data_IF_389260942914
#
_entry.id   IF_389260942914
#
_cell.length_a   1.000
_cell.length_b   1.000
_cell.length_c   1.000
_cell.angle_alpha   90.00
_cell.angle_beta   90.00
_cell.angle_gamma   90.00
#
_symmetry.space_group_name_H-M   'P 1'
#
loop_
_entity.id
_entity.type
_entity.pdbx_description
1 polymer ?
#
# COMPACT_ATOMS: atom_id res chain seq x y z
N UNK A 1 10.03 -13.68 -16.33
CA UNK A 1 11.37 -14.28 -15.72
C UNK A 1 11.79 -13.24 -15.06
N UNK A 2 11.95 -13.42 -14.10
CA UNK A 2 13.03 -12.84 -12.54
C UNK A 2 12.54 -11.77 -12.50
N UNK A 3 11.52 -11.73 -11.27
CA UNK A 3 11.87 -11.23 -9.93
C UNK A 3 12.89 -10.27 -9.68
N UNK A 4 12.52 -9.40 -8.69
CA UNK A 4 13.41 -8.45 -7.54
C UNK A 4 14.62 -7.84 -7.43
N UNK A 5 13.78 -6.84 -7.13
CA UNK A 5 14.91 -5.92 -6.48
C UNK A 5 15.70 -4.71 -6.80
N UNK A 6 14.82 -3.68 -7.29
CA UNK A 6 15.57 -2.21 -7.20
C UNK A 6 15.13 -0.70 -6.98
N UNK A 7 14.36 -0.72 -5.78
CA UNK A 7 14.65 0.96 -5.51
C UNK A 7 15.32 1.59 -6.04
N UNK A 8 15.26 2.89 -7.29
CA UNK A 8 16.30 3.59 -7.78
C UNK A 8 15.35 4.68 -7.39
N UNK A 9 15.79 5.52 -6.66
CA UNK A 9 16.87 6.76 -6.24
C UNK A 9 17.01 6.87 -8.30
N UNK A 10 16.84 8.25 -7.95
CA UNK A 10 17.05 9.10 -9.39
C UNK A 10 17.95 10.11 -8.72
N UNK A 11 19.64 9.98 -8.64
CA UNK A 11 20.41 11.13 -8.21
C UNK A 11 20.90 11.43 -9.84
N UNK A 12 20.54 12.87 -10.65
CA UNK A 12 21.57 13.56 -11.48
C UNK A 12 22.42 12.62 -12.32
N UNK A 13 21.87 12.65 -13.76
CA UNK A 13 23.05 13.40 -15.09
C UNK A 13 22.16 13.06 -15.88
N UNK A 14 21.69 14.78 -16.41
CA UNK A 14 21.71 15.23 -17.81
C UNK A 14 20.64 14.69 -18.99
N UNK A 15 19.76 15.41 -19.30
CA UNK A 15 19.91 15.83 -20.53
C UNK A 15 19.30 17.49 -21.00
N UNK A 16 19.98 18.35 -21.74
CA UNK A 16 19.77 19.63 -21.59
C UNK A 16 18.57 19.58 -23.03
N UNK A 17 17.92 20.61 -22.45
CA UNK A 17 17.35 22.09 -23.02
C UNK A 17 16.55 22.35 -22.34
N UNK A 18 16.59 24.24 -21.87
CA UNK A 18 15.88 25.14 -21.41
C UNK A 18 14.50 24.77 -20.66
N UNK A 19 14.19 24.16 -19.83
CA UNK A 19 13.39 25.06 -18.01
C UNK A 19 13.62 24.57 -16.99
N UNK A 20 14.13 25.51 -16.54
CA UNK A 20 14.73 25.67 -14.99
C UNK A 20 13.51 24.22 -14.26
N UNK A 21 14.25 23.11 -13.80
CA UNK A 21 13.03 22.53 -13.02
C UNK A 21 14.48 21.87 -11.62
N UNK A 22 14.19 22.48 -10.32
CA UNK A 22 14.73 22.07 -9.27
C UNK A 22 13.54 21.59 -8.51
N UNK A 23 13.41 20.52 -8.16
CA UNK A 23 13.07 19.32 -7.34
C UNK A 23 13.09 19.52 -5.94
N UNK A 24 12.73 19.83 -4.96
CA UNK A 24 12.98 19.18 -3.75
C UNK A 24 12.55 17.77 -2.96
N UNK A 25 13.52 16.96 -3.09
CA UNK A 25 13.32 15.80 -3.01
C UNK A 25 13.08 15.80 -1.02
N UNK A 26 11.65 15.01 -0.58
CA UNK A 26 12.15 15.16 0.78
C UNK A 26 11.69 13.60 1.44
N UNK A 27 12.73 13.69 2.35
CA UNK A 27 12.76 12.46 2.80
C UNK A 27 12.32 12.68 4.46
N UNK A 28 11.63 11.22 4.60
CA UNK A 28 11.30 10.85 6.03
C UNK A 28 11.27 9.14 6.39
N UNK A 29 11.78 9.30 7.09
CA UNK A 29 12.48 7.28 7.69
C UNK A 29 11.40 6.70 7.27
N UNK A 30 12.18 5.77 6.19
CA UNK A 30 11.51 4.31 6.02
C UNK A 30 10.43 4.23 5.13
N UNK A 31 9.30 4.85 4.08
CA UNK A 31 9.04 4.24 3.15
C UNK A 31 9.24 5.84 2.03
N UNK A 32 9.41 5.69 0.65
CA UNK A 32 8.95 7.06 0.26
C UNK A 32 7.40 7.33 -0.26
N UNK A 33 6.77 8.17 1.00
CA UNK A 33 5.55 8.81 0.75
C UNK A 33 5.20 9.56 -0.38
N UNK A 34 5.98 10.18 -0.82
CA UNK A 34 5.73 10.81 -2.27
C UNK A 34 6.41 11.75 -2.52
N UNK A 35 6.78 12.53 -3.92
CA UNK A 35 7.36 13.82 -4.24
C UNK A 35 6.42 15.57 -4.36
N UNK A 36 6.74 16.23 -3.85
CA UNK A 36 6.47 17.41 -4.32
C UNK A 36 6.98 18.18 -5.99
N UNK A 37 6.64 18.51 -6.37
CA UNK A 37 7.14 18.96 -7.65
C UNK A 37 6.55 20.61 -7.86
N UNK A 38 7.10 21.44 -7.94
CA UNK A 38 6.81 22.93 -7.71
C UNK A 38 7.07 23.68 -9.51
N UNK A 39 6.10 24.15 -9.82
CA UNK A 39 6.50 24.45 -11.50
C UNK A 39 5.88 26.21 -11.32
N UNK A 40 6.39 26.74 -11.99
CA UNK A 40 6.55 28.51 -12.15
C UNK A 40 6.74 28.63 -13.53
N UNK A 41 6.17 29.43 -14.19
CA UNK A 41 5.83 30.39 -15.46
C UNK A 41 7.52 31.12 -15.55
N UNK A 42 7.35 31.98 -14.84
CA UNK A 42 8.61 33.29 -14.63
C UNK A 42 9.83 32.73 -14.38
N UNK A 43 11.04 33.12 -14.55
CA UNK A 43 12.43 32.60 -14.07
C UNK A 43 12.19 33.38 -12.49
N UNK A 44 12.82 32.79 -11.45
CA UNK A 44 13.05 33.28 -10.28
C UNK A 44 12.33 33.67 -9.59
N UNK A 45 10.97 32.52 -10.25
CA UNK A 45 9.89 32.86 -9.00
C UNK A 45 9.59 32.14 -7.74
N UNK A 46 10.84 31.48 -7.60
CA UNK A 46 11.11 30.70 -5.85
C UNK A 46 11.86 31.50 -5.35
N UNK A 47 11.41 32.40 -4.57
CA UNK A 47 12.42 32.95 -3.56
C UNK A 47 12.72 31.83 -2.16
N UNK A 48 13.74 32.32 -1.37
CA UNK A 48 13.77 31.33 -0.10
C UNK A 48 12.49 31.68 0.74
N UNK A 49 11.79 32.08 1.19
CA UNK A 49 10.47 31.92 1.68
C UNK A 49 9.50 31.47 1.07
N UNK A 50 9.01 31.67 -0.31
CA UNK A 50 8.51 30.23 -0.91
C UNK A 50 8.64 29.21 -0.96
N UNK A 51 10.35 29.18 -1.14
CA UNK A 51 10.69 27.66 -0.71
C UNK A 51 10.58 26.85 0.59
N UNK A 52 11.21 27.88 1.57
CA UNK A 52 10.36 27.63 2.97
C UNK A 52 9.13 26.96 3.20
N UNK A 53 8.10 27.93 2.93
CA UNK A 53 6.95 27.23 2.75
C UNK A 53 6.42 26.06 2.07
N UNK A 54 6.93 25.95 1.22
CA UNK A 54 6.71 24.30 0.08
C UNK A 54 7.24 23.32 1.05
N UNK A 55 8.32 23.48 1.59
CA UNK A 55 9.43 22.96 2.70
C UNK A 55 8.19 22.25 3.57
N UNK A 56 7.65 23.30 4.52
CA UNK A 56 6.55 23.20 5.69
C UNK A 56 5.47 22.25 4.91
N UNK A 57 4.81 22.86 3.78
CA UNK A 57 3.67 22.25 3.28
C UNK A 57 3.80 20.40 2.63
N UNK A 58 4.92 20.87 2.08
CA UNK A 58 5.92 19.20 2.07
C UNK A 58 5.36 18.19 3.52
N UNK A 59 6.05 18.99 4.19
CA UNK A 59 6.40 17.84 5.54
C UNK A 59 4.61 17.75 6.06
N UNK A 60 3.88 19.02 6.19
CA UNK A 60 2.98 18.13 6.54
C UNK A 60 2.12 17.58 5.82
N UNK A 61 2.23 17.46 4.42
CA UNK A 61 1.26 17.05 3.82
C UNK A 61 1.82 15.47 3.66
N UNK A 62 3.35 15.25 4.07
CA UNK A 62 4.15 13.75 3.84
C UNK A 62 3.66 12.86 5.80
N UNK A 63 2.96 13.67 6.29
CA UNK A 63 2.84 13.42 7.62
C UNK A 63 2.02 12.79 7.45
N UNK A 64 0.69 13.65 6.88
CA UNK A 64 -0.74 13.42 6.61
C UNK A 64 -1.25 12.25 5.79
N UNK A 65 -0.29 12.23 4.99
CA UNK A 65 -0.71 10.79 4.28
C UNK A 65 0.30 9.66 4.27
N UNK A 66 1.34 9.37 5.66
CA UNK A 66 1.63 8.26 5.74
C UNK A 66 0.74 7.81 7.07
N UNK A 67 0.42 8.81 8.11
CA UNK A 67 -0.86 8.70 9.00
C UNK A 67 -2.02 7.89 7.77
N UNK A 68 -2.95 8.35 6.71
CA UNK A 68 -3.76 8.02 6.27
C UNK A 68 -3.29 6.10 5.91
N UNK A 69 -2.42 6.26 5.01
CA UNK A 69 -1.82 4.75 4.48
C UNK A 69 -1.88 4.27 5.85
N UNK A 70 -1.36 4.48 7.21
CA UNK A 70 -0.93 3.11 7.89
C UNK A 70 -2.37 3.19 8.39
N UNK A 71 -3.61 3.96 8.81
CA UNK A 71 -5.16 4.01 8.94
C UNK A 71 -5.40 2.44 8.11
N UNK A 72 -5.35 3.11 6.88
CA UNK A 72 -5.78 1.92 5.20
C UNK A 72 -5.69 0.62 5.37
N UNK A 73 -4.01 0.55 6.04
CA UNK A 73 -3.59 -1.07 5.92
C UNK A 73 -4.21 -1.76 6.90
N UNK A 74 -4.21 -0.88 7.89
CA UNK A 74 -4.34 -1.25 9.24
C UNK A 74 -5.88 -2.36 9.41
N UNK A 75 -6.34 -0.56 8.76
CA UNK A 75 -8.42 -1.36 8.68
C UNK A 75 -8.53 -2.71 7.75
N UNK A 76 -7.39 -2.60 6.40
CA UNK A 76 -7.47 -3.75 5.87
C UNK A 76 -7.27 -5.26 6.08
N UNK A 77 -6.33 -4.91 7.09
CA UNK A 77 -5.51 -6.15 8.33
C UNK A 77 -6.65 -6.89 8.38
N UNK A 78 -7.33 -5.70 9.68
CA UNK A 78 -8.73 -6.04 10.48
C UNK A 78 -9.61 -6.89 9.60
N UNK A 79 -10.32 -6.15 8.58
CA UNK A 79 -11.00 -7.28 7.48
C UNK A 79 -10.43 -8.30 6.45
N UNK A 80 -9.46 -8.18 6.77
CA UNK A 80 -8.36 -9.69 6.14
C UNK A 80 -8.87 -10.84 7.34
N UNK A 81 -8.41 -10.11 9.07
CA UNK A 81 -8.67 -10.90 10.05
C UNK A 81 -9.50 -11.49 9.91
N UNK A 82 -10.85 -10.75 9.76
CA UNK A 82 -12.46 -11.15 10.49
C UNK A 82 -12.59 -12.24 9.43
N UNK A 83 -12.58 -12.13 8.13
CA UNK A 83 -12.94 -13.04 7.52
C UNK A 83 -11.85 -13.99 7.27
N UNK A 84 -10.61 -14.11 7.24
CA UNK A 84 -10.43 -15.57 7.27
C UNK A 84 -10.44 -16.26 8.90
N UNK A 85 -11.31 -15.46 9.94
CA UNK A 85 -11.66 -15.82 11.16
C UNK A 85 -12.76 -16.46 10.31
N UNK A 86 -13.60 -16.01 9.90
CA UNK A 86 -15.08 -16.90 9.48
C UNK A 86 -14.94 -18.05 8.96
N UNK A 87 -14.42 -17.67 7.89
CA UNK A 87 -13.58 -18.61 6.72
C UNK A 87 -13.44 -20.41 7.76
N UNK A 88 -12.09 -19.68 8.28
CA UNK A 88 -11.48 -21.00 9.47
C UNK A 88 -12.69 -21.49 9.81
N UNK A 89 -13.45 -20.91 10.85
CA UNK A 89 -14.61 -21.87 11.65
C UNK A 89 -15.52 -22.56 10.93
N UNK A 90 -16.12 -21.85 9.48
CA UNK A 90 -16.61 -23.12 9.07
C UNK A 90 -15.92 -23.84 8.46
N UNK A 91 -14.47 -24.40 8.10
CA UNK A 91 -14.08 -25.32 7.91
C UNK A 91 -13.63 -25.67 9.26
N UNK A 92 -13.61 -25.46 10.32
CA UNK A 92 -13.08 -26.32 11.47
C UNK A 92 -14.95 -27.04 12.09
N UNK A 93 -16.18 -26.56 11.44
CA UNK A 93 -16.93 -26.89 11.69
C UNK A 93 -17.92 -28.09 10.25
N UNK A 94 -17.12 -27.91 9.34
CA UNK A 94 -17.79 -28.84 8.23
C UNK A 94 -16.84 -29.84 8.34
N UNK A 95 -15.61 -30.22 8.67
CA UNK A 95 -14.33 -30.97 8.75
C UNK A 95 -14.06 -31.56 10.05
N UNK A 96 -14.67 -31.43 11.02
CA UNK A 96 -14.39 -31.57 12.48
C UNK A 96 -12.92 -31.09 12.89
N UNK A 97 -12.30 -30.61 12.65
CA UNK A 97 -10.79 -30.19 13.04
C UNK A 97 -10.83 -29.15 13.52
N UNK A 98 -9.38 -28.84 13.99
CA UNK A 98 -8.88 -27.63 14.95
C UNK A 98 -8.72 -26.19 14.21
N UNK A 99 -8.29 -25.10 14.88
CA UNK A 99 -7.82 -24.29 13.82
C UNK A 99 -6.91 -24.29 13.54
N UNK A 100 -6.14 -25.20 13.51
CA UNK A 100 -4.65 -24.52 13.08
C UNK A 100 -4.96 -25.70 11.65
N UNK A 101 -5.18 -26.72 11.86
CA UNK A 101 -5.46 -27.85 10.58
C UNK A 101 -6.48 -26.68 9.57
N UNK A 102 -7.45 -26.31 9.83
CA UNK A 102 -8.34 -25.09 9.50
C UNK A 102 -7.48 -24.17 8.91
N UNK A 103 -6.16 -23.65 9.24
CA UNK A 103 -5.69 -22.15 8.78
C UNK A 103 -4.79 -22.79 7.51
N UNK A 104 -4.30 -23.68 8.23
CA UNK A 104 -3.60 -25.03 6.86
C UNK A 104 -4.06 -25.31 5.59
N UNK A 105 -5.62 -25.89 5.68
CA UNK A 105 -6.16 -25.95 4.62
C UNK A 105 -6.84 -24.72 3.76
N UNK A 106 -7.12 -23.68 4.84
CA UNK A 106 -6.85 -22.41 3.64
C UNK A 106 -5.74 -21.86 3.22
N UNK A 107 -4.48 -21.82 3.90
CA UNK A 107 -3.11 -21.63 2.77
C UNK A 107 -3.02 -22.37 1.92
N UNK A 108 -3.34 -24.15 2.02
CA UNK A 108 -2.99 -24.62 0.96
C UNK A 108 -3.73 -24.25 -0.36
N UNK A 109 -5.39 -24.32 0.51
CA UNK A 109 -6.13 -23.88 -1.09
C UNK A 109 -5.76 -22.42 -1.42
N UNK A 110 -5.14 -21.51 -0.76
CA UNK A 110 -4.66 -19.83 -1.35
C UNK A 110 -3.76 -20.21 -2.41
N UNK A 111 -2.84 -21.10 -1.78
CA UNK A 111 -1.45 -21.50 -2.22
C UNK A 111 -2.00 -22.56 -4.50
N UNK A 112 -3.08 -23.40 -3.95
CA UNK A 112 -3.31 -23.78 -4.96
C UNK A 112 -4.24 -22.77 -6.07
N UNK A 113 -4.68 -22.31 -5.66
CA UNK A 113 -5.27 -21.10 -6.49
C UNK A 113 -4.58 -19.83 -6.71
N UNK A 114 -3.49 -19.79 -6.27
CA UNK A 114 -2.76 -18.48 -6.54
C UNK A 114 -3.28 -17.27 -5.98
N UNK A 115 -4.05 -17.61 -4.89
CA UNK A 115 -4.70 -16.07 -4.53
C UNK A 115 -4.29 -15.90 -3.72
N UNK A 116 -4.51 -14.36 -2.95
CA UNK A 116 -4.41 -13.92 -1.94
C UNK A 116 -5.34 -14.90 -0.27
N UNK A 117 -4.70 -14.94 0.85
CA UNK A 117 -5.33 -15.52 1.43
C UNK A 117 -6.83 -15.18 1.91
N UNK A 118 -7.09 -14.00 2.00
CA UNK A 118 -8.30 -13.42 2.55
C UNK A 118 -9.00 -13.31 1.08
N UNK A 119 -8.67 -13.51 0.22
CA UNK A 119 -9.48 -13.44 -1.03
C UNK A 119 -10.27 -14.89 -1.31
N UNK A 120 -9.89 -15.67 -1.24
CA UNK A 120 -9.94 -17.54 -1.00
C UNK A 120 -10.95 -17.61 0.63
N UNK A 121 -10.59 -16.92 1.56
CA UNK A 121 -11.54 -16.62 2.64
C UNK A 121 -12.72 -16.18 1.86
N UNK A 122 -12.62 -14.89 1.72
CA UNK A 122 -13.71 -13.99 0.80
C UNK A 122 -14.54 -15.42 0.13
N UNK A 123 -14.58 -15.58 -1.09
CA UNK A 123 -15.04 -16.59 -1.94
C UNK A 123 -16.09 -18.14 -1.21
N UNK A 124 -15.38 -18.31 0.15
CA UNK A 124 -15.41 -19.93 1.08
C UNK A 124 -17.00 -19.14 1.50
N UNK A 125 -16.67 -18.08 2.37
CA UNK A 125 -17.41 -17.57 3.39
C UNK A 125 -18.40 -17.37 2.14
N UNK A 126 -18.59 -16.95 0.97
CA UNK A 126 -20.00 -16.00 -0.09
C UNK A 126 -20.40 -17.35 -0.54
N UNK A 127 -19.90 -18.54 -1.19
CA UNK A 127 -20.03 -19.64 -1.18
C UNK A 127 -21.05 -20.54 -0.46
N UNK A 128 -20.71 -20.44 1.09
CA UNK A 128 -21.61 -21.19 1.85
C UNK A 128 -22.76 -20.36 1.67
N UNK A 129 -23.23 -18.96 1.69
CA UNK A 129 -24.02 -17.90 1.91
C UNK A 129 -24.70 -17.70 0.00
N UNK A 130 -25.39 -18.34 -0.09
CA UNK A 130 -25.95 -17.53 -1.69
C UNK A 130 -26.65 -16.70 -1.21
N UNK A 131 -26.08 -15.32 -2.01
CA UNK A 131 -26.77 -14.24 -2.03
C UNK A 131 -28.39 -14.43 -2.44
N UNK A 132 -29.45 -14.43 -1.46
CA UNK A 132 -30.51 -14.77 -1.89
C UNK A 132 -30.81 -14.08 -3.38
N UNK A 133 -31.94 -14.78 -4.36
CA UNK A 133 -32.66 -14.34 -5.37
C UNK A 133 -33.03 -12.59 -5.12
#
# INVERSE_FOLDING_TARGET
>A
LYLRGAAMLSILHRFESLRQTRGGSLYTTDQELGALNLYAETPHAFDRDSLALALNLATHAAIALSSARREEQFHSALASRDIIGQAKGMIMERYNIDALQAFELLRKLSQDSNMRLADVAKQLVHSDHPTAP
#
